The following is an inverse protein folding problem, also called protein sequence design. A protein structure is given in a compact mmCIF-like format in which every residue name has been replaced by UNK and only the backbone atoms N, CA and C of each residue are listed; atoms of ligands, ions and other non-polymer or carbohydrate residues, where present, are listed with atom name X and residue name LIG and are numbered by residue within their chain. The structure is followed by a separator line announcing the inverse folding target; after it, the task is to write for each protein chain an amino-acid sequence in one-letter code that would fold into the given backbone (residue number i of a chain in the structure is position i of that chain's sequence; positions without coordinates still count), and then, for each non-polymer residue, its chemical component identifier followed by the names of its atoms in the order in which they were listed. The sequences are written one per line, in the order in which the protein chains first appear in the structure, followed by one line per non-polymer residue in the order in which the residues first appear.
data_IF_445082483934
#
_entry.id   IF_445082483934
#
_cell.length_a   1.000
_cell.length_b   1.000
_cell.length_c   1.000
_cell.angle_alpha   90.00
_cell.angle_beta   90.00
_cell.angle_gamma   90.00
#
_symmetry.space_group_name_H-M   'P 1'
#
loop_
_entity.id
_entity.type
_entity.pdbx_description
1 polymer ?
#
# COMPACT_ATOMS: atom_id res chain seq x y z
N UNK A 1 0.30 17.08 6.59
CA UNK A 1 1.39 16.14 6.91
C UNK A 1 2.14 16.86 7.83
N UNK A 2 2.19 17.97 8.63
CA UNK A 2 2.85 18.12 10.01
C UNK A 2 2.59 17.20 10.90
N UNK A 3 1.30 17.06 11.44
CA UNK A 3 1.34 16.23 12.42
C UNK A 3 1.58 14.91 12.03
N UNK A 4 1.50 14.19 11.59
CA UNK A 4 1.55 12.91 11.08
C UNK A 4 3.36 12.67 10.98
N UNK A 5 4.16 13.55 10.52
CA UNK A 5 5.95 14.06 10.66
C UNK A 5 6.13 13.83 12.30
N UNK A 6 5.47 14.33 13.34
CA UNK A 6 6.08 14.17 14.58
C UNK A 6 5.70 12.65 15.28
N UNK A 7 5.23 11.76 14.71
CA UNK A 7 5.11 10.65 15.26
C UNK A 7 6.54 9.81 14.88
N UNK A 8 6.49 9.05 15.86
CA UNK A 8 7.61 8.15 15.63
C UNK A 8 7.81 6.87 15.03
N UNK A 9 6.51 6.63 14.56
CA UNK A 9 6.16 5.45 13.98
C UNK A 9 4.96 5.84 12.97
N UNK A 10 4.80 5.66 11.39
CA UNK A 10 4.58 5.53 10.14
C UNK A 10 3.30 4.33 9.97
N UNK A 11 3.26 4.35 9.62
CA UNK A 11 2.44 3.64 8.62
C UNK A 11 1.64 4.22 7.53
N UNK A 12 2.28 3.74 5.99
CA UNK A 12 1.64 4.31 4.96
C UNK A 12 0.62 2.84 4.11
N UNK A 13 -0.28 2.85 3.71
CA UNK A 13 -1.29 2.12 3.56
C UNK A 13 -1.88 2.23 2.45
N UNK A 14 -1.60 1.58 1.13
CA UNK A 14 -2.42 2.16 -0.15
C UNK A 14 -3.11 0.80 -0.44
N UNK A 15 -4.64 0.52 -0.89
CA UNK A 15 -5.02 -0.25 -1.06
C UNK A 15 -5.48 -0.25 -2.66
N UNK A 16 -5.10 -1.05 -3.38
CA UNK A 16 -4.72 -1.76 -4.93
C UNK A 16 -6.63 -1.85 -5.20
N UNK A 17 -7.32 -1.31 -6.18
CA UNK A 17 -9.07 -1.54 -6.41
C UNK A 17 -8.86 -1.27 -7.91
N UNK A 18 -9.57 -2.74 -8.11
CA UNK A 18 -9.07 -3.16 -9.78
C UNK A 18 -10.59 -1.83 -10.42
N UNK A 19 -9.29 -1.19 -11.58
CA UNK A 19 -10.23 0.12 -12.03
C UNK A 19 -10.29 1.59 -11.75
N UNK A 20 -9.67 1.47 -9.94
CA UNK A 20 -9.57 2.86 -9.90
C UNK A 20 -8.41 3.33 -9.06
N UNK A 21 -7.95 2.28 -8.38
CA UNK A 21 -6.49 2.44 -8.17
C UNK A 21 -5.20 1.55 -7.96
N UNK A 22 -4.72 1.42 -9.51
CA UNK A 22 -3.60 0.49 -9.77
C UNK A 22 -2.54 0.69 -9.20
N UNK A 23 -1.64 0.05 -9.79
CA UNK A 23 -0.38 -0.12 -9.09
C UNK A 23 0.63 0.89 -9.59
N UNK A 24 0.49 1.78 -10.68
CA UNK A 24 1.43 3.00 -10.97
C UNK A 24 0.32 4.30 -10.28
N UNK A 25 -0.92 4.12 -9.50
CA UNK A 25 -1.20 5.10 -8.87
C UNK A 25 -0.49 5.03 -7.91
N UNK A 26 -0.77 4.20 -6.88
CA UNK A 26 0.43 3.52 -5.48
C UNK A 26 1.91 3.81 -6.00
N UNK A 27 2.04 3.70 -6.59
CA UNK A 27 3.37 3.88 -7.12
C UNK A 27 3.93 5.27 -6.72
N UNK A 28 3.14 6.00 -7.69
CA UNK A 28 3.02 7.45 -7.65
C UNK A 28 3.29 8.09 -6.18
N UNK A 29 1.93 7.39 -5.58
CA UNK A 29 1.71 8.42 -3.94
C UNK A 29 2.72 7.85 -3.20
N UNK A 30 3.24 6.66 -3.48
CA UNK A 30 4.51 6.11 -2.75
C UNK A 30 5.82 7.38 -2.78
N UNK A 31 5.91 7.44 -3.96
CA UNK A 31 6.91 7.89 -4.32
C UNK A 31 6.86 9.92 -3.93
N UNK A 32 5.91 10.31 -3.85
CA UNK A 32 5.54 11.81 -3.60
C UNK A 32 5.87 11.41 -2.06
N UNK A 33 5.57 10.55 -1.18
CA UNK A 33 5.44 10.54 0.20
C UNK A 33 7.10 10.08 0.53
N UNK A 34 8.12 9.55 -0.13
CA UNK A 34 9.43 9.06 0.08
C UNK A 34 10.24 10.50 0.86
N UNK A 35 9.96 11.75 0.78
CA UNK A 35 10.85 12.69 2.09
C UNK A 35 10.45 12.35 3.25
N UNK A 36 9.62 11.44 3.73
CA UNK A 36 8.85 11.31 4.97
C UNK A 36 10.00 9.92 5.61
N UNK A 37 10.70 9.76 5.27
CA UNK A 37 11.45 8.40 5.12
C UNK A 37 13.17 9.08 5.87
N UNK A 38 13.35 10.20 4.68
CA UNK A 38 14.25 11.11 4.91
C UNK A 38 13.96 11.48 6.68
N UNK A 39 13.08 12.28 6.88
CA UNK A 39 13.44 12.34 8.28
C UNK A 39 13.35 11.20 9.72
N UNK A 40 14.21 10.27 9.36
CA UNK A 40 14.64 9.42 10.06
C UNK A 40 14.08 8.56 11.17
N UNK A 41 12.62 8.11 10.32
CA UNK A 41 11.45 7.76 11.18
C UNK A 41 10.92 6.32 11.30
N UNK A 42 10.74 5.47 12.01
CA UNK A 42 10.24 4.44 11.05
C UNK A 42 9.15 4.72 10.52
N UNK A 43 9.21 3.79 8.94
CA UNK A 43 7.84 4.49 8.27
C UNK A 43 7.41 2.82 7.54
N UNK A 44 7.00 2.43 7.61
CA UNK A 44 6.24 1.06 6.97
C UNK A 44 5.42 1.73 5.71
N UNK A 45 5.78 1.05 4.68
CA UNK A 45 4.60 1.03 3.17
C UNK A 45 4.37 -0.36 3.62
N UNK A 46 2.80 -0.53 3.34
CA UNK A 46 2.05 -1.43 2.89
C UNK A 46 0.81 -1.49 1.45
N UNK A 47 0.75 -2.46 1.27
CA UNK A 47 0.44 -2.26 -0.47
C UNK A 47 -1.04 -3.40 -0.20
N UNK A 48 -2.24 -3.14 0.23
CA UNK A 48 -3.27 -3.70 0.34
C UNK A 48 -4.31 -4.52 -0.53
N UNK A 49 -4.46 -5.38 -0.53
CA UNK A 49 -5.50 -6.07 -1.41
C UNK A 49 -6.84 -5.44 -1.39
N UNK A 50 -7.80 -4.89 -2.28
CA UNK A 50 -9.03 -4.61 -1.91
C UNK A 50 -10.22 -5.86 -1.61
N UNK A 51 -11.16 -5.90 -1.18
CA UNK A 51 -12.42 -7.25 -0.86
C UNK A 51 -13.37 -6.54 -0.92
N UNK A 52 -13.85 -6.71 -1.81
CA UNK A 52 -15.60 -6.62 -1.69
C UNK A 52 -16.73 -7.27 -0.28
N UNK A 53 -16.37 -6.85 0.73
CA UNK A 53 -17.21 -7.62 1.45
C UNK A 53 -18.37 -7.12 1.63
N UNK A 54 -20.03 -7.55 2.29
CA UNK A 54 -20.87 -7.02 2.66
C UNK A 54 -21.29 -5.60 2.76
N UNK A 55 -20.47 -5.46 3.46
CA UNK A 55 -20.25 -3.36 4.02
C UNK A 55 -19.59 -2.64 2.79
N UNK A 56 -19.27 -2.91 1.76
CA UNK A 56 -18.62 -2.13 0.66
C UNK A 56 -20.19 -1.41 0.01
N UNK A 57 -20.34 -0.40 -0.53
CA UNK A 57 -21.30 -0.07 -0.97
C UNK A 57 -21.08 0.66 -2.83
N UNK A 58 -22.25 1.12 -3.13
CA UNK A 58 -22.38 1.68 -4.38
C UNK A 58 -21.57 0.62 -5.29
N UNK A 59 -20.86 1.11 -6.37
CA UNK A 59 -20.19 0.13 -7.42
C UNK A 59 -19.00 -0.53 -7.18
N UNK A 60 -18.24 -0.01 -6.19
CA UNK A 60 -17.05 -0.90 -5.49
C UNK A 60 -17.48 -2.19 -4.61
N UNK A 61 -19.15 -2.29 -4.20
CA UNK A 61 -19.65 -3.49 -3.95
C UNK A 61 -19.71 -5.09 -5.22
N UNK A 62 -19.39 -4.29 -6.58
CA UNK A 62 -19.70 -5.04 -7.52
C UNK A 62 -18.28 -5.50 -8.03
N UNK A 63 -17.31 -4.70 -7.69
CA UNK A 63 -16.27 -5.14 -8.15
C UNK A 63 -15.34 -6.04 -7.34
N UNK A 64 -14.26 -6.78 -8.37
CA UNK A 64 -13.90 -8.03 -8.13
C UNK A 64 -12.79 -7.95 -6.84
N UNK A 65 -12.64 -8.89 -5.88
CA UNK A 65 -11.36 -8.61 -5.25
C UNK A 65 -9.70 -8.26 -6.05
N UNK A 66 -9.09 -7.60 -6.03
CA UNK A 66 -7.71 -7.33 -6.69
C UNK A 66 -6.87 -8.79 -6.60
N UNK A 67 -6.33 -9.23 -7.56
CA UNK A 67 -5.34 -10.41 -7.61
C UNK A 67 -4.61 -10.36 -6.96
N UNK A 68 -4.15 -11.30 -5.73
CA UNK A 68 -3.04 -11.01 -5.22
C UNK A 68 -1.94 -11.41 -5.24
N UNK A 69 -1.63 -11.50 -7.01
CA UNK A 69 -0.08 -11.87 -7.37
C UNK A 69 -0.29 -9.70 -7.45
N UNK A 70 -1.28 -9.26 -8.48
CA UNK A 70 -1.11 -8.12 -8.51
C UNK A 70 -0.46 -7.25 -7.35
N UNK A 71 -0.99 -7.36 -6.19
CA UNK A 71 -0.49 -6.75 -4.95
C UNK A 71 0.94 -6.48 -4.11
N UNK A 72 1.12 -8.05 -4.27
CA UNK A 72 2.47 -8.45 -4.28
C UNK A 72 3.50 -7.96 -5.27
N UNK A 73 3.56 -8.06 -6.63
CA UNK A 73 4.20 -7.38 -7.79
C UNK A 73 4.57 -6.22 -7.41
N UNK A 74 3.30 -5.42 -7.18
CA UNK A 74 3.33 -4.17 -6.39
C UNK A 74 4.10 -3.49 -4.95
N UNK A 75 4.47 -4.21 -4.27
CA UNK A 75 5.04 -4.14 -3.17
C UNK A 75 6.33 -4.41 -3.00
N UNK A 76 6.63 -5.29 -4.59
CA UNK A 76 7.88 -5.79 -4.68
C UNK A 76 8.59 -4.56 -5.54
N UNK A 77 7.71 -3.81 -6.55
CA UNK A 77 8.05 -2.60 -7.32
C UNK A 77 8.52 -1.22 -6.31
N UNK A 78 7.69 -1.69 -5.69
CA UNK A 78 7.89 -0.33 -4.22
C UNK A 78 9.10 -0.48 -3.65
N UNK A 79 9.68 -1.92 -3.18
CA UNK A 79 10.64 -1.97 -2.36
C UNK A 79 11.57 -1.79 -2.91
N UNK A 80 11.77 -2.06 -4.68
CA UNK A 80 12.80 -2.07 -5.28
C UNK A 80 13.39 -0.79 -5.62
N UNK A 81 12.37 0.20 -6.00
CA UNK A 81 12.46 1.77 -6.92
C UNK A 81 12.61 2.84 -6.04
N UNK A 82 12.04 2.42 -4.52
CA UNK A 82 12.06 3.59 -3.78
C UNK A 82 13.07 3.12 -2.67
N UNK A 83 12.90 4.57 -1.39
CA UNK A 83 13.98 4.47 -0.06
C UNK A 83 13.54 3.45 0.76
N UNK A 84 11.55 2.97 1.20
CA UNK A 84 11.23 2.43 2.15
C UNK A 84 12.09 1.07 2.58
N UNK A 85 12.35 1.29 3.93
CA UNK A 85 13.13 0.63 4.46
C UNK A 85 12.39 -0.75 4.94
N UNK A 86 10.98 -0.70 5.19
CA UNK A 86 9.70 -1.75 5.77
C UNK A 86 8.73 -1.84 4.49
N UNK A 87 8.89 -2.61 3.94
CA UNK A 87 7.51 -2.64 2.78
C UNK A 87 6.80 -4.09 2.43
N UNK A 88 5.28 -3.85 3.00
CA UNK A 88 4.58 -5.18 3.01
C UNK A 88 3.63 -5.26 1.91
N UNK A 89 3.07 -6.46 1.77
CA UNK A 89 1.79 -6.39 1.29
C UNK A 89 0.65 -7.24 2.34
N UNK A 90 -0.50 -6.95 1.90
CA UNK A 90 -1.45 -7.81 2.83
C UNK A 90 -2.33 -8.02 1.48
N UNK A 91 -2.80 -10.05 1.72
CA UNK A 91 -3.62 -10.18 0.75
C UNK A 91 -4.53 -11.11 1.89
N UNK A 92 -5.81 -12.02 1.29
CA UNK A 92 -6.46 -12.72 2.28
C UNK A 92 -5.77 -13.70 2.30
N UNK A 93 -5.40 -14.00 1.13
CA UNK A 93 -4.76 -15.52 0.60
C UNK A 93 -3.48 -15.91 2.13
N UNK A 94 -2.42 -14.76 2.12
CA UNK A 94 -1.13 -15.14 2.68
C UNK A 94 -1.04 -14.15 4.01
N UNK A 95 -2.37 -13.53 4.63
CA UNK A 95 -2.34 -12.56 5.67
C UNK A 95 -1.31 -11.11 4.95
N UNK A 96 -0.43 -10.69 6.06
CA UNK A 96 0.63 -9.60 6.30
C UNK A 96 1.83 -10.55 5.62
N UNK A 97 2.60 -9.90 4.19
CA UNK A 97 4.32 -10.45 4.01
C UNK A 97 4.83 -9.40 4.05
N UNK A 98 6.19 -9.41 4.82
CA UNK A 98 7.12 -8.63 4.49
C UNK A 98 8.04 -8.86 3.42
N UNK A 99 8.37 -7.44 2.31
CA UNK A 99 9.40 -7.60 1.46
C UNK A 99 10.58 -7.58 1.56
N UNK A 100 10.63 -6.50 2.73
CA UNK A 100 12.44 -6.20 2.65
C UNK A 100 11.85 -5.04 4.19
#
# INVERSE_FOLDING_TARGET
MEVAAKAPFMELRTTLVPGLVSCEDAFKAAAELEWVVEKGKRVVYVVQQFIPYEGVRGDYAKRRATPSEVVKACAEKVSSRLKYKEVYYRTLEEGTRKIK
#
